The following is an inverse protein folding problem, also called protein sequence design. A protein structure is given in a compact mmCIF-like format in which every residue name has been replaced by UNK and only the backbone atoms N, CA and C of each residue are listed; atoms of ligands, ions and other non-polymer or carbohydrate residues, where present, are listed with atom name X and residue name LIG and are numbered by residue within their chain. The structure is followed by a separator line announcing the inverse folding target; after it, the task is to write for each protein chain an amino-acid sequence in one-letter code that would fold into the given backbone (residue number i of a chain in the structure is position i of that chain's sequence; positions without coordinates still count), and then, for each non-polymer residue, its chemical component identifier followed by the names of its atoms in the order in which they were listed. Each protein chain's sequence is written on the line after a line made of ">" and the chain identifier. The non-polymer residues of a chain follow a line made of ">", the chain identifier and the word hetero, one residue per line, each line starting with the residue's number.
data_IF_349850078165
#
_entry.id   IF_349850078165
#
_cell.length_a   1.000
_cell.length_b   1.000
_cell.length_c   1.000
_cell.angle_alpha   90.00
_cell.angle_beta   90.00
_cell.angle_gamma   90.00
#
_symmetry.space_group_name_H-M   'P 1'
#
loop_
_entity.id
_entity.type
_entity.pdbx_description
1 polymer ?
#
# COMPACT_ATOMS: atom_id res chain seq x y z
N UNK A 1 -20.84 -23.84 31.30
CA UNK A 1 -21.06 -23.66 30.29
C UNK A 1 -19.92 -22.62 29.46
N UNK A 2 -19.37 -23.31 28.51
CA UNK A 2 -18.13 -22.12 27.57
C UNK A 2 -19.31 -21.63 27.26
N UNK A 3 -18.49 -20.21 26.32
CA UNK A 3 -19.48 -19.73 25.80
C UNK A 3 -18.44 -19.41 23.87
N UNK A 4 -19.16 -20.07 23.20
CA UNK A 4 -18.81 -20.11 22.07
C UNK A 4 -17.82 -18.73 21.47
N UNK A 5 -16.95 -19.12 21.11
CA UNK A 5 -16.17 -18.27 20.56
C UNK A 5 -16.93 -17.13 19.65
N UNK A 6 -16.08 -15.90 19.31
CA UNK A 6 -16.70 -14.55 18.70
C UNK A 6 -16.73 -15.37 17.22
N UNK A 7 -15.80 -15.84 17.16
CA UNK A 7 -15.54 -16.07 15.05
C UNK A 7 -17.06 -17.34 14.83
N UNK A 8 -16.70 -18.01 16.20
CA UNK A 8 -18.13 -19.04 15.62
C UNK A 8 -19.67 -18.74 15.99
N UNK A 9 -19.29 -17.30 16.61
CA UNK A 9 -21.08 -16.82 17.07
C UNK A 9 -21.33 -15.70 15.86
N UNK A 10 -20.02 -15.23 15.26
CA UNK A 10 -20.36 -14.42 14.00
C UNK A 10 -20.15 -15.39 12.52
N UNK A 11 -19.59 -16.72 12.38
CA UNK A 11 -19.98 -17.40 11.55
C UNK A 11 -21.31 -18.43 11.25
N UNK A 12 -22.37 -18.03 12.69
CA UNK A 12 -23.60 -18.95 12.07
C UNK A 12 -24.47 -17.70 11.96
N UNK A 13 -24.15 -16.64 11.89
CA UNK A 13 -25.55 -15.84 10.77
C UNK A 13 -24.69 -15.78 9.94
N UNK A 14 -26.00 -16.26 9.02
CA UNK A 14 -25.92 -15.84 7.49
C UNK A 14 -26.23 -14.13 7.39
N UNK A 15 -25.13 -13.77 6.09
CA UNK A 15 -24.86 -12.49 6.20
C UNK A 15 -24.58 -11.29 7.23
N UNK A 16 -23.13 -11.97 7.96
CA UNK A 16 -22.77 -11.45 9.32
C UNK A 16 -21.79 -10.44 8.89
N UNK A 17 -22.06 -9.73 7.93
CA UNK A 17 -21.17 -8.63 8.02
C UNK A 17 -21.98 -7.26 8.20
N UNK A 18 -22.79 -7.03 8.21
CA UNK A 18 -23.31 -6.22 9.21
C UNK A 18 -23.33 -6.13 10.64
N UNK A 19 -22.82 -7.27 10.90
CA UNK A 19 -22.36 -7.48 12.73
C UNK A 19 -21.34 -7.47 13.01
N UNK A 20 -20.28 -7.73 11.61
CA UNK A 20 -19.20 -7.10 11.61
C UNK A 20 -18.37 -5.45 11.56
N UNK A 21 -19.68 -5.14 10.85
CA UNK A 21 -19.46 -3.60 11.28
C UNK A 21 -19.82 -3.43 12.62
N UNK A 22 -21.14 -3.72 13.03
CA UNK A 22 -21.52 -2.84 14.30
C UNK A 22 -20.56 -3.44 15.15
N UNK A 23 -19.59 -4.41 15.47
CA UNK A 23 -19.09 -4.60 16.25
C UNK A 23 -17.86 -3.69 15.94
N UNK A 24 -17.35 -3.76 14.94
CA UNK A 24 -16.29 -2.64 14.59
C UNK A 24 -16.45 -0.87 15.11
N UNK A 25 -17.81 -0.82 14.97
CA UNK A 25 -18.18 0.86 15.74
C UNK A 25 -18.32 0.76 17.00
N UNK A 26 -18.90 -0.53 17.90
CA UNK A 26 -19.38 -0.72 19.22
C UNK A 26 -17.44 -1.16 19.67
N UNK A 27 -16.72 -1.48 19.05
CA UNK A 27 -15.16 -1.78 19.41
C UNK A 27 -13.91 -0.37 19.54
N UNK A 28 -14.58 0.00 18.71
CA UNK A 28 -13.96 1.72 18.25
C UNK A 28 -14.21 2.90 19.17
N UNK A 29 -15.19 2.61 19.70
CA UNK A 29 -15.68 3.97 20.64
C UNK A 29 -14.48 3.62 22.22
N UNK A 30 -14.15 4.91 21.77
CA UNK A 30 -12.74 5.06 23.00
C UNK A 30 -13.62 4.62 24.40
N UNK A 31 -14.53 5.22 24.68
CA UNK A 31 -15.40 4.83 25.80
C UNK A 31 -15.22 3.08 26.12
N UNK A 32 -15.56 2.79 25.44
CA UNK A 32 -15.77 1.44 25.33
C UNK A 32 -14.11 0.46 25.81
N UNK A 33 -12.98 1.06 24.88
CA UNK A 33 -11.68 0.54 24.81
C UNK A 33 -10.89 1.52 25.93
N UNK A 34 -11.47 2.28 27.43
CA UNK A 34 -11.23 2.63 28.73
C UNK A 34 -10.77 1.41 29.41
N UNK A 35 -11.90 0.33 28.95
CA UNK A 35 -12.10 -1.18 29.85
C UNK A 35 -10.93 -2.00 29.15
N UNK A 36 -10.04 -2.42 29.94
CA UNK A 36 -8.44 -3.47 29.44
C UNK A 36 -9.36 -4.68 28.85
N UNK A 37 -10.07 -5.31 29.42
CA UNK A 37 -10.85 -6.49 29.02
C UNK A 37 -11.41 -5.86 27.13
N UNK A 38 -12.30 -5.14 27.36
CA UNK A 38 -12.74 -4.96 25.86
C UNK A 38 -11.62 -4.30 24.95
N UNK A 39 -10.89 -3.48 25.36
CA UNK A 39 -9.22 -3.23 24.73
C UNK A 39 -8.49 -4.57 24.09
N UNK A 40 -8.16 -5.42 24.66
CA UNK A 40 -7.91 -6.56 24.51
C UNK A 40 -8.98 -7.49 23.33
N UNK A 41 -10.14 -7.56 23.68
CA UNK A 41 -11.12 -7.64 22.57
C UNK A 41 -11.64 -7.73 21.10
N UNK A 42 -11.30 -6.01 21.41
CA UNK A 42 -11.14 -5.03 20.45
C UNK A 42 -9.85 -5.57 19.34
N UNK A 43 -8.53 -5.34 20.16
CA UNK A 43 -6.97 -5.49 19.41
C UNK A 43 -7.35 -6.76 18.30
N UNK A 44 -7.91 -7.76 19.36
CA UNK A 44 -8.04 -9.06 18.47
C UNK A 44 -8.80 -9.30 17.41
N UNK A 45 -10.74 -8.93 17.59
CA UNK A 45 -11.56 -8.42 16.61
C UNK A 45 -10.49 -7.43 15.24
N UNK A 46 -10.09 -6.38 15.72
CA UNK A 46 -9.43 -5.52 14.27
C UNK A 46 -8.66 -6.43 13.55
N UNK A 47 -7.94 -7.22 14.00
CA UNK A 47 -6.56 -8.01 13.79
C UNK A 47 -7.40 -9.32 12.56
N UNK A 48 -8.37 -9.55 12.84
CA UNK A 48 -9.08 -10.87 12.21
C UNK A 48 -9.85 -10.48 11.41
N UNK A 49 -10.86 -9.24 11.93
CA UNK A 49 -11.67 -8.84 10.91
C UNK A 49 -11.47 -7.85 9.85
N UNK A 50 -9.96 -7.06 9.86
CA UNK A 50 -9.84 -5.91 9.38
C UNK A 50 -10.27 -5.57 7.77
N UNK A 51 -9.75 -6.73 6.94
CA UNK A 51 -10.10 -6.91 5.42
C UNK A 51 -11.20 -6.60 4.99
N UNK A 52 -12.12 -7.97 5.81
CA UNK A 52 -13.89 -7.83 5.65
C UNK A 52 -14.28 -6.27 6.26
N UNK A 53 -13.65 -5.73 7.12
CA UNK A 53 -14.34 -4.07 7.65
C UNK A 53 -13.88 -3.11 6.48
N UNK A 54 -12.53 -3.41 5.81
CA UNK A 54 -12.28 -2.74 4.69
C UNK A 54 -12.88 -2.70 3.73
N UNK A 55 -13.25 -4.30 2.94
CA UNK A 55 -14.08 -4.34 2.00
C UNK A 55 -15.60 -3.82 1.83
N UNK A 56 -16.15 -3.90 3.04
CA UNK A 56 -17.90 -3.17 3.65
C UNK A 56 -17.09 -1.70 3.31
N UNK A 57 -16.15 -1.24 3.72
CA UNK A 57 -16.39 0.29 3.60
C UNK A 57 -15.77 0.45 2.43
N UNK A 58 -15.60 -0.62 1.32
CA UNK A 58 -15.38 0.38 -0.07
C UNK A 58 -14.08 0.52 -0.31
N UNK A 59 -12.96 0.26 0.60
CA UNK A 59 -11.04 0.28 0.07
C UNK A 59 -10.93 -0.47 -0.05
N UNK A 60 -10.11 -0.48 -1.54
CA UNK A 60 -9.38 -1.50 -2.23
C UNK A 60 -8.31 -1.55 -1.14
N UNK A 61 -8.69 -3.26 -0.60
CA UNK A 61 -7.84 -3.86 0.13
C UNK A 61 -6.95 -4.70 -0.85
N UNK A 62 -5.51 -4.22 -1.08
CA UNK A 62 -4.36 -4.55 -1.76
C UNK A 62 -4.00 -5.43 -0.60
N UNK A 63 -3.10 -6.57 -1.00
CA UNK A 63 -2.83 -7.86 -0.22
C UNK A 63 -2.35 -7.40 1.07
N UNK A 64 -3.42 -7.89 2.16
CA UNK A 64 -3.54 -6.97 3.59
C UNK A 64 -2.04 -7.29 4.06
N UNK A 65 -1.09 -7.64 3.70
CA UNK A 65 0.30 -7.42 4.34
C UNK A 65 2.07 -7.81 3.25
N UNK A 66 0.78 -7.00 2.65
CA UNK A 66 2.28 -6.49 1.99
C UNK A 66 3.93 -5.83 2.71
N UNK A 67 4.92 -7.06 3.53
CA UNK A 67 5.69 -5.99 3.69
C UNK A 67 6.60 -4.93 2.99
N UNK A 68 6.80 -4.45 3.10
CA UNK A 68 6.72 -3.35 2.23
C UNK A 68 8.43 -3.69 1.24
N UNK A 69 7.99 -3.82 -0.02
CA UNK A 69 9.15 -4.29 -0.82
C UNK A 69 11.19 -2.75 -0.30
N UNK A 70 11.94 -3.57 0.39
CA UNK A 70 13.38 -3.15 0.77
C UNK A 70 13.58 -2.25 -0.33
N UNK A 71 14.07 -1.23 -0.39
CA UNK A 71 14.69 -0.77 -1.57
C UNK A 71 16.20 -0.55 -0.65
N UNK A 72 17.60 -0.87 -1.41
CA UNK A 72 18.53 -0.91 -0.99
C UNK A 72 19.17 0.50 -0.88
N UNK A 73 19.00 0.99 -1.94
CA UNK A 73 19.70 2.15 -2.44
C UNK A 73 18.31 3.44 -2.72
N UNK A 74 18.07 3.80 -1.67
CA UNK A 74 16.26 4.72 -1.81
C UNK A 74 16.27 6.09 -2.43
N UNK A 75 18.14 6.73 -2.50
CA UNK A 75 18.40 7.97 -3.50
C UNK A 75 18.62 7.93 -4.88
N UNK A 76 18.59 6.76 -5.18
CA UNK A 76 19.21 6.50 -6.51
C UNK A 76 17.74 5.90 -6.95
N UNK A 77 16.58 5.38 -6.26
CA UNK A 77 15.40 4.49 -6.69
C UNK A 77 14.25 5.46 -6.71
N UNK A 78 14.85 6.77 -6.12
CA UNK A 78 13.48 7.71 -6.15
C UNK A 78 13.94 9.21 -7.30
N UNK A 79 15.17 8.68 -7.50
CA UNK A 79 15.82 9.65 -8.84
C UNK A 79 15.17 8.97 -10.12
N UNK A 80 15.10 7.58 -10.21
CA UNK A 80 14.86 6.98 -11.41
C UNK A 80 13.27 7.39 -11.50
N UNK A 81 12.50 6.92 -10.08
CA UNK A 81 11.08 7.29 -10.26
C UNK A 81 11.19 8.91 -10.96
N UNK A 82 11.39 9.88 -10.56
CA UNK A 82 11.13 11.23 -11.07
C UNK A 82 12.06 11.38 -12.25
N UNK A 83 12.66 10.35 -12.86
CA UNK A 83 13.34 10.48 -14.59
C UNK A 83 11.86 9.63 -14.81
N UNK A 84 11.72 8.32 -14.82
CA UNK A 84 10.27 7.93 -15.18
C UNK A 84 8.66 9.03 -15.50
N UNK A 85 8.80 9.74 -14.22
CA UNK A 85 7.67 10.58 -14.19
C UNK A 85 7.68 11.62 -15.22
N UNK A 86 8.89 12.57 -15.59
CA UNK A 86 9.54 13.91 -15.98
C UNK A 86 9.42 13.21 -18.01
N UNK A 87 9.01 11.52 -17.80
CA UNK A 87 9.29 11.14 -19.05
C UNK A 87 7.87 10.65 -19.79
N UNK A 88 6.64 10.90 -19.04
CA UNK A 88 5.50 10.27 -19.13
C UNK A 88 4.85 9.17 -18.93
N UNK A 89 5.49 8.05 -17.45
CA UNK A 89 5.89 6.97 -17.91
C UNK A 89 4.71 6.60 -16.22
N UNK A 90 4.28 7.49 -15.96
CA UNK A 90 3.15 7.45 -14.88
C UNK A 90 2.15 8.61 -15.49
N UNK A 91 1.02 8.21 -15.55
CA UNK A 91 -0.63 8.31 -16.31
C UNK A 91 -0.13 10.55 -15.81
N UNK A 92 -1.84 11.42 -15.92
CA UNK A 92 -1.85 12.65 -14.41
C UNK A 92 -1.66 12.11 -13.65
N UNK A 93 -0.46 11.47 -13.05
CA UNK A 93 -0.31 11.29 -11.45
C UNK A 93 0.38 12.18 -11.21
N UNK A 94 0.37 13.59 -9.64
CA UNK A 94 1.21 14.23 -9.16
C UNK A 94 2.54 13.93 -8.58
N UNK A 95 3.62 14.72 -8.34
CA UNK A 95 4.62 14.19 -7.56
C UNK A 95 4.18 14.37 -5.98
N UNK A 96 3.01 14.70 -5.54
CA UNK A 96 2.50 13.83 -4.72
C UNK A 96 1.96 12.97 -4.62
N UNK A 97 1.00 12.46 -5.36
CA UNK A 97 0.68 11.08 -5.64
C UNK A 97 1.74 9.58 -5.95
N UNK A 98 2.71 10.10 -6.53
CA UNK A 98 3.53 9.20 -6.86
C UNK A 98 4.58 9.06 -5.39
N UNK A 99 4.49 10.53 -4.06
CA UNK A 99 5.62 9.38 -3.40
C UNK A 99 4.25 9.56 -2.36
N UNK A 100 3.63 9.32 -2.23
CA UNK A 100 2.36 8.29 -1.98
C UNK A 100 2.19 6.73 -2.38
N UNK A 101 2.36 6.82 -3.87
CA UNK A 101 2.28 5.41 -4.19
C UNK A 101 3.72 4.52 -4.11
N UNK A 102 4.91 5.11 -3.91
CA UNK A 102 5.69 4.89 -3.34
C UNK A 102 6.33 4.73 -1.88
N UNK A 103 5.95 5.26 -1.08
CA UNK A 103 5.56 5.34 0.61
C UNK A 103 4.52 4.22 0.38
N UNK A 104 4.22 3.89 -0.01
CA UNK A 104 2.75 3.00 0.36
C UNK A 104 3.74 1.45 0.03
N UNK A 105 3.75 1.30 -1.08
CA UNK A 105 4.58 0.24 -1.56
C UNK A 105 5.96 -0.01 -1.28
N UNK A 106 7.06 0.81 -1.23
CA UNK A 106 8.58 0.93 -1.03
C UNK A 106 9.02 1.46 0.24
N UNK A 107 9.59 0.32 1.36
CA UNK A 107 11.00 0.66 2.17
C UNK A 107 11.85 1.10 2.15
N UNK A 108 11.57 2.89 1.69
CA UNK A 108 12.71 3.72 1.60
C UNK A 108 13.52 4.16 2.69
N UNK A 109 12.72 4.15 3.97
CA UNK A 109 13.34 4.61 5.18
C UNK A 109 12.87 6.62 4.77
N UNK A 110 12.27 6.67 4.20
CA UNK A 110 11.92 8.39 4.10
C UNK A 110 10.56 8.35 4.25
N UNK A 111 10.12 9.70 5.01
CA UNK A 111 8.85 9.84 5.05
C UNK A 111 8.34 10.39 4.07
N UNK A 112 7.05 10.42 3.36
CA UNK A 112 6.57 10.40 2.00
C UNK A 112 6.83 12.27 1.51
N UNK A 113 6.67 13.07 2.50
CA UNK A 113 7.37 14.30 2.02
C UNK A 113 8.87 14.39 1.45
N UNK A 114 9.70 13.95 2.40
CA UNK A 114 11.05 13.62 1.68
C UNK A 114 11.05 13.23 0.73
N UNK A 115 10.40 12.13 0.33
CA UNK A 115 10.15 11.55 -1.16
C UNK A 115 9.85 12.07 -2.05
N UNK A 116 8.71 13.09 -1.90
CA UNK A 116 8.12 14.39 -2.83
C UNK A 116 8.78 15.25 -3.32
N UNK A 117 9.74 16.04 -2.07
CA UNK A 117 11.18 16.87 -2.37
C UNK A 117 12.05 15.89 -2.88
N UNK A 118 12.40 15.23 -2.86
CA UNK A 118 13.48 14.35 -3.25
C UNK A 118 12.91 13.58 -5.18
N UNK A 119 11.81 13.78 -5.51
CA UNK A 119 11.38 13.82 -6.55
C UNK A 119 11.41 14.95 -7.39
N UNK A 120 10.91 15.84 -6.58
CA UNK A 120 10.99 17.29 -7.54
C UNK A 120 12.60 17.70 -7.28
N UNK A 121 13.59 17.42 -6.61
CA UNK A 121 14.62 17.93 -6.92
C UNK A 121 15.44 17.11 -7.36
N UNK A 122 15.28 15.96 -8.03
CA UNK A 122 16.14 14.81 -8.81
C UNK A 122 16.91 15.60 -9.79
N UNK A 123 17.95 15.51 -10.08
CA UNK A 123 18.71 15.57 -11.26
C UNK A 123 18.36 15.33 -12.96
N UNK A 124 18.47 15.92 -13.54
CA UNK A 124 17.92 15.60 -15.13
C UNK A 124 18.97 14.72 -15.82
N UNK A 125 20.08 13.78 -14.84
CA UNK A 125 20.80 13.07 -15.35
C UNK A 125 20.28 11.87 -15.66
N UNK A 126 19.10 11.34 -15.14
CA UNK A 126 18.68 10.29 -15.11
C UNK A 126 17.37 9.78 -16.38
N UNK A 127 17.40 10.94 -16.87
CA UNK A 127 16.60 11.50 -18.91
C UNK A 127 17.10 10.25 -19.15
N UNK A 128 18.71 10.58 -19.36
CA UNK A 128 19.79 9.87 -20.22
C UNK A 128 19.38 7.94 -19.85
N UNK A 129 19.35 7.58 -18.91
CA UNK A 129 19.38 6.51 -18.43
C UNK A 129 17.94 6.00 -19.38
N UNK A 130 17.35 6.42 -19.45
CA UNK A 130 15.35 6.45 -19.95
C UNK A 130 16.16 6.26 -21.28
N UNK A 131 16.28 7.02 -21.89
CA UNK A 131 16.67 6.94 -23.54
C UNK A 131 17.63 6.22 -23.50
N UNK A 132 18.49 5.64 -22.90
CA UNK A 132 19.63 4.62 -23.33
C UNK A 132 18.53 3.08 -23.20
N UNK A 133 17.56 3.16 -22.04
CA UNK A 133 16.84 1.76 -22.05
C UNK A 133 15.75 1.83 -23.20
N UNK A 134 15.35 2.79 -23.37
CA UNK A 134 13.80 3.40 -24.50
C UNK A 134 14.79 2.99 -25.97
N UNK A 135 15.94 3.20 -26.33
CA UNK A 135 16.90 2.67 -27.53
C UNK A 135 17.09 1.30 -27.35
N UNK A 136 17.70 1.03 -26.13
CA UNK A 136 17.67 -0.82 -26.59
C UNK A 136 16.46 -1.71 -26.29
N UNK A 137 15.53 -1.60 -26.26
CA UNK A 137 14.52 -1.72 -26.15
C UNK A 137 13.83 -2.25 -27.96
N UNK A 138 13.68 -0.36 -28.72
CA UNK A 138 13.61 -0.66 -29.62
C UNK A 138 14.99 -1.61 -30.80
N UNK A 139 16.12 -1.94 -30.28
CA UNK A 139 17.15 -2.49 -30.57
C UNK A 139 17.11 -4.41 -30.71
N UNK A 140 16.58 -4.52 -29.78
CA UNK A 140 15.82 -5.91 -29.55
C UNK A 140 15.40 -6.74 -30.53
N UNK A 141 13.88 -6.31 -31.68
CA UNK A 141 13.76 -6.82 -32.98
C UNK A 141 14.66 -7.40 -33.45
N UNK A 142 15.45 -6.38 -34.20
CA UNK A 142 16.50 -6.53 -34.96
C UNK A 142 17.83 -7.73 -34.30
N UNK A 143 18.14 -7.34 -33.08
CA UNK A 143 18.48 -8.42 -32.76
C UNK A 143 17.70 -9.98 -32.87
N UNK A 144 16.64 -10.34 -33.25
CA UNK A 144 15.80 -11.41 -32.64
C UNK A 144 15.52 -11.99 -34.27
N UNK A 145 15.63 -10.95 -35.39
CA UNK A 145 15.78 -11.64 -36.92
C UNK A 145 17.37 -11.88 -37.35
N UNK A 146 18.60 -11.49 -36.38
CA UNK A 146 20.06 -11.64 -37.02
C UNK A 146 20.44 -13.14 -36.87
N UNK A 147 19.77 -13.74 -36.45
CA UNK A 147 19.93 -15.31 -36.30
C UNK A 147 19.38 -16.68 -37.48
#
# INVERSE_FOLDING_TARGET
>A
MSYPSLEESIGRVKNNSHYILLLALLLGDPEIREKKTWNVLAKSFFTNYREMILLYCGYDIGPANLERIRVMEPKLFIEYMSGMFRNGMFEESSYEELAEFINLVFDTGYEQSSICNLLKVAHEDYQHIHDGIRMEIKREPARREGI
#
